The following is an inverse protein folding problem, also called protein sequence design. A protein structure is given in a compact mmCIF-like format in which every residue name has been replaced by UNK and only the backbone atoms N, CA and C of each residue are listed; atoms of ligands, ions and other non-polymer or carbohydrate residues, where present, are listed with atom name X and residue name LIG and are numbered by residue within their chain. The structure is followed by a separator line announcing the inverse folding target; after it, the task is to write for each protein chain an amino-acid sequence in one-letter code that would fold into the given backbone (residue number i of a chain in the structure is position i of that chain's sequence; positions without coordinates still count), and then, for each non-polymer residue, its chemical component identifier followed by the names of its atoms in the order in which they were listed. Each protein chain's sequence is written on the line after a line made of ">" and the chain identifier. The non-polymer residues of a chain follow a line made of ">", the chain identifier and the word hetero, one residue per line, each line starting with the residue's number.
data_IF_703537282420
#
_entry.id   IF_703537282420
#
_cell.length_a   1.000
_cell.length_b   1.000
_cell.length_c   1.000
_cell.angle_alpha   90.00
_cell.angle_beta   90.00
_cell.angle_gamma   90.00
#
_symmetry.space_group_name_H-M   'P 1'
#
loop_
_entity.id
_entity.type
_entity.pdbx_description
1 polymer ?
#
# COMPACT_ATOMS: atom_id res chain seq x y z
N UNK A 1 4.72 10.09 -31.28
CA UNK A 1 3.90 10.83 -30.77
C UNK A 1 3.80 9.54 -29.80
N UNK A 2 4.66 10.35 -28.39
CA UNK A 2 4.17 9.63 -26.77
C UNK A 2 2.32 10.16 -27.11
N UNK A 3 1.89 8.99 -26.71
CA UNK A 3 0.54 9.82 -26.59
C UNK A 3 0.41 9.64 -24.92
N UNK A 4 0.23 10.43 -24.50
CA UNK A 4 -0.45 10.79 -22.87
C UNK A 4 -1.57 10.85 -23.31
N UNK A 5 -2.20 10.26 -22.90
CA UNK A 5 -3.58 10.43 -23.03
C UNK A 5 -4.62 11.23 -22.05
N UNK A 6 -5.38 11.98 -21.99
CA UNK A 6 -6.45 13.01 -20.97
C UNK A 6 -6.08 11.86 -19.59
N UNK A 7 -7.21 10.75 -19.88
CA UNK A 7 -6.77 9.87 -19.04
C UNK A 7 -5.26 9.25 -17.82
N UNK A 8 -4.13 9.37 -18.52
CA UNK A 8 -3.32 9.28 -17.67
C UNK A 8 -2.87 10.36 -16.84
N UNK A 9 -3.65 11.44 -17.59
CA UNK A 9 -3.51 12.82 -16.33
C UNK A 9 -4.68 12.96 -15.40
N UNK A 10 -5.94 12.44 -15.36
CA UNK A 10 -6.95 12.36 -14.64
C UNK A 10 -6.37 11.10 -14.23
N UNK A 11 -5.66 10.04 -14.20
CA UNK A 11 -5.53 9.36 -13.48
C UNK A 11 -4.33 9.87 -12.61
N UNK A 12 -3.09 10.28 -12.80
CA UNK A 12 -2.50 11.11 -12.17
C UNK A 12 -2.92 12.07 -11.18
N UNK A 13 -3.54 12.38 -11.46
CA UNK A 13 -3.96 14.16 -10.65
C UNK A 13 -4.80 13.07 -9.53
N UNK A 14 -5.64 12.52 -9.78
CA UNK A 14 -6.60 11.24 -9.03
C UNK A 14 -5.51 10.96 -7.90
N UNK A 15 -4.47 10.35 -7.84
CA UNK A 15 -3.93 9.50 -7.50
C UNK A 15 -2.66 10.28 -6.28
N UNK A 16 -2.33 11.86 -7.23
CA UNK A 16 -1.97 12.80 -6.19
C UNK A 16 -2.62 13.33 -4.99
N UNK A 17 -4.46 13.46 -5.54
CA UNK A 17 -5.18 13.71 -4.34
C UNK A 17 -5.45 12.62 -3.69
N UNK A 18 -5.73 11.27 -3.88
CA UNK A 18 -5.48 10.82 -2.84
C UNK A 18 -4.24 10.33 -2.10
N UNK A 19 -3.43 10.66 -2.43
CA UNK A 19 -2.09 10.25 -1.93
C UNK A 19 -1.71 11.95 -0.92
N UNK A 20 -2.08 12.92 -1.09
CA UNK A 20 -2.07 13.81 -0.04
C UNK A 20 -2.90 13.58 0.89
N UNK A 21 -4.25 13.23 0.93
CA UNK A 21 -5.08 12.81 1.75
C UNK A 21 -4.61 11.86 3.13
N UNK A 22 -3.79 10.25 2.29
CA UNK A 22 -3.52 9.36 3.35
C UNK A 22 -2.24 10.14 4.00
N UNK A 23 -1.67 11.05 3.09
CA UNK A 23 0.11 11.80 3.52
C UNK A 23 -0.44 12.61 5.09
N UNK A 24 -1.75 13.16 5.02
CA UNK A 24 -2.65 13.75 5.99
C UNK A 24 -3.09 13.01 6.81
N UNK A 25 -3.50 12.25 7.05
CA UNK A 25 -4.16 10.91 7.57
C UNK A 25 -2.96 10.28 8.14
N UNK A 26 -1.59 9.97 7.50
CA UNK A 26 -0.49 10.05 8.72
C UNK A 26 0.05 10.24 9.84
N UNK A 27 -0.36 12.03 9.32
CA UNK A 27 -0.03 12.66 9.92
C UNK A 27 -0.46 12.99 11.60
N UNK A 28 -2.16 12.79 11.22
CA UNK A 28 -2.87 12.98 12.45
C UNK A 28 -3.43 11.52 12.96
N UNK A 29 -3.23 10.54 12.34
CA UNK A 29 -3.42 9.10 12.96
C UNK A 29 -2.53 8.83 13.90
N UNK A 30 -2.63 8.46 15.09
CA UNK A 30 -2.09 7.62 15.94
C UNK A 30 -0.97 6.47 15.53
N UNK A 31 0.32 6.32 15.53
CA UNK A 31 1.14 5.67 14.39
C UNK A 31 1.86 4.58 16.02
N UNK A 32 1.56 4.58 17.49
CA UNK A 32 2.29 4.11 18.16
C UNK A 32 3.54 3.85 18.61
N UNK A 33 4.33 2.37 18.05
CA UNK A 33 5.35 2.26 18.84
C UNK A 33 6.28 2.00 17.23
N UNK A 34 5.51 2.51 15.89
CA UNK A 34 5.94 2.20 14.74
C UNK A 34 7.14 3.13 14.27
N UNK A 35 8.28 2.96 14.15
CA UNK A 35 9.46 3.63 13.28
C UNK A 35 9.76 3.61 12.22
N UNK A 36 10.04 4.89 11.14
CA UNK A 36 10.68 4.36 10.01
C UNK A 36 11.87 3.43 9.83
N UNK A 37 12.36 2.55 9.26
CA UNK A 37 13.54 2.24 8.71
C UNK A 37 14.46 2.77 7.98
N UNK A 38 15.78 3.37 8.59
CA UNK A 38 16.48 3.91 8.22
C UNK A 38 17.62 4.00 7.15
N UNK A 39 17.10 2.66 6.81
CA UNK A 39 16.85 2.33 5.35
C UNK A 39 16.50 2.96 4.53
N UNK A 40 14.95 2.56 4.59
CA UNK A 40 14.01 3.22 3.95
C UNK A 40 13.96 4.72 3.58
N UNK A 41 14.99 5.21 5.07
CA UNK A 41 14.74 7.05 4.76
C UNK A 41 15.74 7.16 3.87
N UNK A 42 17.08 6.73 3.50
CA UNK A 42 17.98 7.07 2.98
C UNK A 42 17.38 6.55 1.40
N UNK A 43 16.92 5.46 1.06
CA UNK A 43 16.14 5.43 -0.45
C UNK A 43 15.71 6.39 -0.36
N UNK A 44 14.60 6.98 0.46
CA UNK A 44 13.83 8.14 -0.13
C UNK A 44 14.67 9.40 -0.51
N UNK A 45 15.15 9.71 0.59
CA UNK A 45 16.24 11.15 0.33
C UNK A 45 16.98 11.05 -0.44
N UNK A 46 17.75 9.34 -1.44
CA UNK A 46 18.38 9.26 -2.09
C UNK A 46 17.09 9.93 -3.64
N UNK A 47 16.17 8.88 -3.86
CA UNK A 47 15.42 9.49 -4.96
C UNK A 47 14.49 10.62 -4.81
N UNK A 48 14.36 11.48 -4.24
CA UNK A 48 14.30 12.69 -3.84
C UNK A 48 15.26 13.47 -4.59
N UNK A 49 16.66 13.10 -4.05
CA UNK A 49 17.99 14.27 -4.54
C UNK A 49 18.33 14.12 -6.14
N UNK A 50 18.05 12.85 -6.67
CA UNK A 50 17.65 12.34 -8.33
C UNK A 50 16.77 12.94 -8.82
N UNK A 51 15.58 12.99 -8.28
CA UNK A 51 14.65 13.68 -8.72
C UNK A 51 14.60 15.46 -9.05
N UNK A 52 15.41 15.83 -7.81
CA UNK A 52 15.56 17.44 -7.57
C UNK A 52 16.82 17.60 -9.01
N UNK A 53 17.68 16.94 -9.27
CA UNK A 53 18.74 17.15 -9.88
C UNK A 53 18.01 16.56 -11.74
N UNK A 54 17.70 16.03 -11.90
CA UNK A 54 17.14 15.50 -13.19
C UNK A 54 15.85 16.99 -13.61
N UNK A 55 15.16 17.57 -12.64
CA UNK A 55 14.42 18.39 -12.89
C UNK A 55 15.19 19.65 -12.73
N UNK A 56 16.02 19.91 -12.61
CA UNK A 56 16.68 20.92 -12.55
C UNK A 56 17.41 21.80 -13.93
N UNK A 57 17.98 19.78 -14.40
CA UNK A 57 18.69 19.69 -15.87
C UNK A 57 17.67 19.54 -16.79
N UNK A 58 16.62 19.33 -16.52
CA UNK A 58 15.60 19.68 -17.22
C UNK A 58 15.05 20.84 -17.86
N UNK A 59 15.16 21.39 -16.68
CA UNK A 59 14.54 23.56 -16.82
C UNK A 59 15.62 23.98 -17.88
N UNK A 60 16.68 24.22 -18.16
CA UNK A 60 17.53 24.94 -19.09
C UNK A 60 17.18 24.24 -20.29
N UNK A 61 16.69 22.74 -20.51
CA UNK A 61 17.18 22.11 -21.53
C UNK A 61 15.75 22.01 -22.13
N UNK A 62 14.72 22.25 -21.71
CA UNK A 62 12.94 22.02 -21.67
C UNK A 62 12.80 20.72 -22.11
N UNK A 63 13.40 19.58 -21.49
CA UNK A 63 13.53 17.96 -21.92
C UNK A 63 12.50 17.75 -20.98
N UNK A 64 11.22 18.16 -21.12
CA UNK A 64 9.99 17.57 -20.10
C UNK A 64 9.47 15.95 -20.46
N UNK A 65 9.93 15.49 -21.58
CA UNK A 65 9.47 14.58 -21.97
C UNK A 65 10.32 13.56 -21.61
N UNK A 66 11.87 13.52 -21.37
CA UNK A 66 12.91 12.85 -20.67
C UNK A 66 12.65 12.82 -19.36
N UNK A 67 12.70 14.04 -18.75
CA UNK A 67 12.27 14.34 -17.24
C UNK A 67 11.40 12.84 -16.90
N UNK A 68 10.04 13.26 -17.72
CA UNK A 68 8.72 11.58 -17.48
C UNK A 68 9.10 11.02 -17.57
N UNK A 69 10.21 10.69 -18.51
CA UNK A 69 10.80 8.82 -18.91
C UNK A 69 11.32 8.75 -17.47
N UNK A 70 12.40 9.67 -16.81
CA UNK A 70 13.02 9.23 -15.69
C UNK A 70 12.17 8.94 -14.40
N UNK A 71 10.94 9.88 -14.29
CA UNK A 71 10.39 9.66 -13.87
C UNK A 71 9.53 8.33 -13.39
N UNK A 72 8.53 8.28 -14.48
CA UNK A 72 8.48 7.00 -14.88
C UNK A 72 9.36 5.67 -14.20
N UNK A 73 10.56 5.59 -14.93
CA UNK A 73 11.53 4.59 -14.47
C UNK A 73 11.80 4.51 -12.63
N UNK A 74 11.56 5.82 -12.14
CA UNK A 74 11.48 5.88 -10.50
C UNK A 74 10.56 5.10 -9.90
N UNK A 75 9.47 5.53 -10.71
CA UNK A 75 7.99 4.79 -10.26
C UNK A 75 8.53 3.27 -10.20
N UNK A 76 8.90 2.57 -11.45
CA UNK A 76 8.79 1.52 -11.82
C UNK A 76 10.02 1.05 -10.43
N UNK A 77 10.97 1.34 -10.19
CA UNK A 77 12.05 1.06 -9.11
C UNK A 77 11.42 1.11 -8.00
N UNK A 78 11.04 2.14 -7.48
CA UNK A 78 10.00 2.53 -6.16
C UNK A 78 9.10 1.15 -6.16
N UNK A 79 8.41 1.01 -6.82
CA UNK A 79 7.08 -0.38 -6.93
C UNK A 79 7.90 -1.50 -6.21
N UNK A 80 8.95 -2.18 -6.86
CA UNK A 80 9.56 -3.22 -6.79
C UNK A 80 10.09 -2.97 -5.03
N UNK A 81 10.80 -1.75 -4.66
CA UNK A 81 11.45 -1.70 -3.42
C UNK A 81 10.51 -1.67 -2.29
N UNK A 82 9.12 -1.09 -2.57
CA UNK A 82 8.27 -1.51 -1.33
C UNK A 82 7.37 -2.62 -1.67
N UNK A 83 7.13 -2.59 -2.60
CA UNK A 83 6.41 -4.42 -2.57
C UNK A 83 7.11 -5.45 -2.00
N UNK A 84 8.40 -5.67 -2.20
CA UNK A 84 8.97 -7.06 -2.02
C UNK A 84 9.55 -7.01 -0.57
N UNK A 85 9.91 -5.52 0.72
CA UNK A 85 9.69 -5.96 2.07
C UNK A 85 8.20 -6.22 2.59
N UNK A 86 6.85 -5.71 1.86
CA UNK A 86 5.59 -6.27 2.64
C UNK A 86 5.25 -7.41 2.23
N UNK A 87 5.79 -8.10 0.80
CA UNK A 87 5.88 -9.62 0.61
C UNK A 87 6.30 -9.99 1.54
N UNK A 88 7.09 -10.20 2.31
CA UNK A 88 8.22 -10.67 2.91
C UNK A 88 7.79 -10.45 4.53
N UNK A 89 7.28 -9.26 4.69
CA UNK A 89 6.60 -9.39 6.11
C UNK A 89 5.71 -10.17 6.03
N UNK A 90 4.54 -9.66 5.18
CA UNK A 90 3.36 -10.85 5.24
C UNK A 90 3.58 -12.36 5.55
N UNK A 91 4.84 -12.56 4.47
CA UNK A 91 4.90 -13.63 5.01
C UNK A 91 5.62 -14.45 6.22
N UNK A 92 6.19 -13.62 6.35
CA UNK A 92 7.09 -13.16 8.22
C UNK A 92 6.21 -13.42 9.46
N UNK A 93 5.15 -13.25 9.45
CA UNK A 93 3.81 -12.06 10.20
C UNK A 93 3.12 -13.63 10.47
N UNK A 94 3.08 -14.17 9.00
CA UNK A 94 1.65 -15.35 8.67
C UNK A 94 0.36 -14.48 8.80
N UNK A 95 0.16 -13.22 8.95
CA UNK A 95 -0.94 -12.19 8.83
C UNK A 95 -0.61 -11.05 7.75
N UNK A 96 -2.19 -10.23 7.64
CA UNK A 96 -2.00 -9.28 6.57
C UNK A 96 -3.20 -8.45 7.18
N UNK A 97 -3.24 -8.77 8.73
CA UNK A 97 -3.87 -7.82 9.38
C UNK A 97 -3.17 -6.70 9.54
N UNK A 98 -4.14 -5.06 9.38
CA UNK A 98 -4.03 -3.79 9.07
C UNK A 98 -3.27 -3.28 7.67
N UNK A 99 -3.19 -4.26 6.75
CA UNK A 99 -2.94 -4.45 5.17
C UNK A 99 -4.01 -3.94 5.02
N UNK A 100 -4.10 -2.52 3.95
CA UNK A 100 -5.23 -2.39 3.27
C UNK A 100 -5.85 -3.07 1.90
N UNK A 101 -6.54 -4.22 2.33
CA UNK A 101 -7.02 -4.95 0.58
C UNK A 101 -7.98 -4.28 -0.20
N UNK A 102 -8.48 -3.62 0.61
CA UNK A 102 -9.01 -2.96 -0.39
C UNK A 102 -8.68 -1.86 -1.64
N UNK A 103 -7.34 -1.02 -1.23
CA UNK A 103 -6.31 -0.46 -2.11
C UNK A 103 -5.68 -1.15 -2.76
N UNK A 104 -5.34 -2.76 -2.87
CA UNK A 104 -4.83 -3.77 -3.32
C UNK A 104 -5.89 -3.65 -4.75
N UNK A 105 -7.02 -4.34 -4.22
CA UNK A 105 -8.24 -4.71 -5.24
C UNK A 105 -8.17 -3.22 -5.74
N UNK A 106 -8.08 -2.23 -5.68
CA UNK A 106 -8.24 -1.00 -6.70
C UNK A 106 -7.47 -0.70 -7.72
N UNK A 107 -6.22 -1.01 -7.07
CA UNK A 107 -4.85 -0.74 -7.35
C UNK A 107 -4.51 -2.29 -8.47
N UNK A 108 -5.02 -3.31 -8.83
CA UNK A 108 -5.03 -4.49 -9.37
C UNK A 108 -6.61 -4.06 -10.16
N UNK A 109 -7.36 -3.94 -10.10
CA UNK A 109 -8.88 -3.23 -11.15
C UNK A 109 -7.64 -2.05 -12.19
N UNK A 110 -7.65 -0.90 -11.61
CA UNK A 110 -6.81 -0.11 -12.32
C UNK A 110 -5.39 -0.44 -13.27
N UNK A 111 -4.78 -1.26 -12.50
CA UNK A 111 -3.64 -1.94 -13.58
C UNK A 111 -4.37 -3.22 -15.09
N UNK A 112 -5.83 -3.45 -14.60
CA UNK A 112 -6.30 -4.42 -15.64
C UNK A 112 -7.08 -3.30 -16.55
N UNK A 113 -7.51 -2.68 -15.45
CA UNK A 113 -7.99 -1.47 -16.81
C UNK A 113 -7.10 -0.59 -17.96
N UNK A 114 -5.57 -0.17 -17.29
CA UNK A 114 -4.93 0.15 -17.64
C UNK A 114 -4.18 -0.43 -19.29
N UNK A 115 -4.16 -1.46 -19.07
CA UNK A 115 -3.50 -2.52 -19.56
C UNK A 115 -5.04 -3.19 -21.19
N UNK A 116 -5.84 -3.27 -20.48
CA UNK A 116 -7.04 -3.58 -21.28
C UNK A 116 -7.20 -2.17 -22.38
N UNK A 117 -7.41 -0.55 -21.91
CA UNK A 117 -7.06 0.06 -22.86
C UNK A 117 -5.56 0.26 -23.66
N UNK A 118 -4.56 0.29 -23.31
CA UNK A 118 -3.47 -0.16 -24.00
C UNK A 118 -3.84 -0.79 -25.21
N UNK A 119 -5.13 -2.14 -25.18
CA UNK A 119 -5.22 -3.68 -25.90
C UNK A 119 -5.89 -2.63 -26.97
N UNK A 120 -6.69 -2.05 -25.81
CA UNK A 120 -7.89 -1.61 -27.10
C UNK A 120 -7.25 -0.31 -28.15
N UNK A 121 -6.66 0.49 -27.81
CA UNK A 121 -5.92 1.43 -28.91
C UNK A 121 -5.06 0.96 -29.76
N UNK A 122 -4.00 -0.19 -28.85
CA UNK A 122 -3.44 -1.10 -30.40
C UNK A 122 -3.97 -1.65 -31.27
N UNK A 123 -5.33 -2.38 -30.85
CA UNK A 123 -6.54 -2.55 -31.81
C UNK A 123 -6.54 -1.60 -33.07
N UNK A 124 -6.83 -0.87 -32.66
CA UNK A 124 -7.90 0.48 -33.10
C UNK A 124 -6.97 1.46 -34.19
N UNK A 125 -5.75 1.45 -33.48
CA UNK A 125 -4.52 1.91 -34.47
C UNK A 125 -3.78 0.51 -35.25
N UNK A 126 -4.16 -0.41 -34.95
CA UNK A 126 -3.35 -1.40 -35.73
C UNK A 126 -1.67 -1.76 -35.65
N UNK A 127 -1.92 -0.82 -34.19
CA UNK A 127 0.03 -0.75 -33.51
C UNK A 127 -0.17 -0.95 -32.47
N UNK A 128 1.31 -1.60 -32.21
CA UNK A 128 1.64 -1.75 -30.90
C UNK A 128 2.38 -0.87 -30.02
N UNK A 129 2.15 0.16 -30.92
CA UNK A 129 3.25 1.58 -30.15
C UNK A 129 2.52 1.97 -28.74
N UNK A 130 1.59 1.82 -28.18
CA UNK A 130 1.14 1.64 -26.88
C UNK A 130 1.68 1.14 -26.13
N UNK A 131 2.21 -0.11 -26.32
CA UNK A 131 3.11 -0.93 -25.46
C UNK A 131 4.46 -1.00 -25.35
N UNK A 132 4.83 -0.66 -26.41
CA UNK A 132 6.62 -0.53 -26.82
C UNK A 132 7.20 1.09 -26.34
N UNK A 133 6.05 2.51 -27.01
CA UNK A 133 6.43 3.43 -26.87
C UNK A 133 6.05 4.26 -26.01
N UNK A 134 5.26 3.08 -24.76
CA UNK A 134 5.54 3.95 -23.42
C UNK A 134 6.21 2.77 -22.18
N UNK A 135 7.33 2.33 -22.36
CA UNK A 135 7.64 0.79 -21.72
C UNK A 135 7.19 0.73 -20.03
N UNK A 136 7.86 2.34 -19.65
CA UNK A 136 7.59 2.28 -18.51
C UNK A 136 6.07 2.48 -17.93
N UNK A 137 4.95 3.01 -18.52
CA UNK A 137 3.80 2.76 -18.09
C UNK A 137 3.10 1.13 -18.10
N UNK A 138 4.07 0.09 -19.16
CA UNK A 138 3.82 -0.95 -19.50
C UNK A 138 4.62 -1.60 -18.45
N UNK A 139 5.79 -1.80 -17.80
CA UNK A 139 6.21 -2.23 -17.08
C UNK A 139 5.75 -2.45 -15.93
N UNK A 140 5.07 -1.08 -15.40
CA UNK A 140 4.80 -0.41 -14.34
C UNK A 140 3.33 -1.07 -13.88
N UNK A 141 2.41 -1.11 -14.99
CA UNK A 141 1.45 -1.91 -14.95
C UNK A 141 1.52 -3.28 -14.47
N UNK A 142 2.21 -4.26 -15.56
CA UNK A 142 2.40 -5.55 -15.17
C UNK A 142 3.33 -6.01 -13.93
N UNK A 143 4.25 -5.22 -13.22
CA UNK A 143 4.70 -5.45 -12.08
C UNK A 143 3.76 -5.17 -10.92
N UNK A 144 2.48 -4.25 -11.02
CA UNK A 144 1.61 -3.89 -10.16
C UNK A 144 0.63 -5.01 -10.30
N UNK A 145 0.17 -5.52 -11.15
CA UNK A 145 -0.96 -6.67 -11.36
C UNK A 145 -0.24 -7.89 -10.63
N UNK A 146 0.71 -7.87 -10.78
CA UNK A 146 2.26 -9.35 -10.26
C UNK A 146 1.74 -8.99 -8.67
N UNK A 147 2.34 -7.99 -8.09
CA UNK A 147 2.27 -8.12 -6.56
C UNK A 147 1.03 -7.90 -6.04
N UNK A 148 -0.21 -7.32 -6.77
CA UNK A 148 -1.29 -7.55 -6.50
C UNK A 148 -1.89 -8.73 -5.86
N UNK A 149 -1.80 -9.46 -7.08
CA UNK A 149 -2.16 -10.93 -6.85
C UNK A 149 -1.81 -11.50 -5.77
N UNK A 150 0.07 -11.38 -5.93
CA UNK A 150 0.22 -12.03 -4.64
C UNK A 150 -0.21 -11.24 -3.14
N UNK A 151 -0.53 -10.56 -3.16
CA UNK A 151 -0.97 -9.98 -2.01
C UNK A 151 -2.44 -10.31 -1.91
N UNK A 152 -3.52 -10.57 -2.99
CA UNK A 152 -4.21 -11.03 -2.77
C UNK A 152 -4.45 -12.63 -2.30
N UNK A 153 -3.47 -13.52 -2.93
CA UNK A 153 -2.94 -14.76 -2.66
C UNK A 153 -2.58 -14.82 -0.97
N UNK A 154 -1.73 -13.86 -0.85
CA UNK A 154 -1.74 -13.80 0.76
C UNK A 154 -2.84 -13.32 1.59
N UNK A 155 -3.53 -12.81 1.06
CA UNK A 155 -4.81 -12.43 2.34
C UNK A 155 -5.64 -13.42 2.10
N UNK A 156 -6.23 -14.09 0.88
CA UNK A 156 -7.63 -14.55 0.75
C UNK A 156 -7.04 -15.83 1.15
N UNK A 157 -5.98 -16.65 0.61
CA UNK A 157 -5.36 -17.70 -0.18
C UNK A 157 -4.82 -18.24 1.28
N UNK A 158 -3.74 -17.55 1.77
CA UNK A 158 -2.59 -18.31 2.92
C UNK A 158 -2.97 -17.52 4.41
N UNK A 159 -3.32 -16.64 4.35
CA UNK A 159 -3.79 -15.66 5.70
C UNK A 159 -4.88 -15.68 5.61
N UNK A 160 -6.58 -16.04 5.30
CA UNK A 160 -7.37 -15.63 5.65
C UNK A 160 -7.46 -15.44 7.15
N UNK A 161 -8.10 -13.96 7.54
CA UNK A 161 -8.86 -13.76 8.82
C UNK A 161 -9.21 -14.81 9.32
N UNK A 162 -9.23 -15.67 10.56
CA UNK A 162 -10.13 -16.26 10.95
C UNK A 162 -11.44 -15.38 11.93
N UNK A 163 -12.60 -15.45 11.16
CA UNK A 163 -13.74 -14.46 11.64
C UNK A 163 -13.65 -15.49 13.46
N UNK A 164 -13.15 -14.92 14.28
CA UNK A 164 -13.96 -15.03 15.47
C UNK A 164 -15.08 -15.00 15.88
N UNK A 165 -15.41 -15.89 15.20
CA UNK A 165 -16.66 -16.23 16.26
C UNK A 165 -17.04 -15.76 17.22
N UNK A 166 -17.81 -14.19 17.65
CA UNK A 166 -18.25 -13.62 18.61
C UNK A 166 -18.85 -14.67 19.83
N UNK A 167 -18.19 -15.82 20.13
CA UNK A 167 -19.01 -16.76 21.53
C UNK A 167 -19.06 -15.72 22.12
N UNK A 168 -19.77 -14.74 22.45
CA UNK A 168 -20.98 -13.54 23.20
C UNK A 168 -21.14 -15.00 24.56
N UNK A 169 -20.50 -15.54 25.44
CA UNK A 169 -20.12 -16.47 26.30
C UNK A 169 -21.54 -15.09 27.39
N UNK A 170 -22.78 -15.08 27.64
CA UNK A 170 -23.26 -13.90 28.94
C UNK A 170 -22.55 -14.70 29.54
N UNK A 171 -21.45 -14.55 30.10
CA UNK A 171 -20.96 -14.59 31.88
C UNK A 171 -22.01 -14.09 32.61
N UNK A 172 -22.97 -14.51 33.19
CA UNK A 172 -23.78 -14.33 34.67
C UNK A 172 -22.43 -14.55 35.47
N UNK A 173 -21.76 -13.76 36.32
CA UNK A 173 -21.30 -13.84 37.41
C UNK A 173 -20.87 -12.37 37.69
N UNK A 174 -21.54 -11.76 38.53
CA UNK A 174 -20.60 -10.34 38.72
C UNK A 174 -21.90 -9.95 40.12
N UNK A 175 -22.07 -10.74 40.64
CA UNK A 175 -22.57 -10.80 41.91
C UNK A 175 -22.01 -12.12 43.16
N UNK A 176 -20.37 -11.92 43.63
CA UNK A 176 -20.07 -12.63 44.51
C UNK A 176 -20.11 -11.28 45.79
N UNK A 177 -20.72 -11.30 46.91
CA UNK A 177 -20.88 -10.41 48.37
C UNK A 177 -19.66 -10.61 49.29
N UNK A 178 -18.59 -9.71 48.84
CA UNK A 178 -17.63 -9.70 49.66
C UNK A 178 -18.07 -9.32 51.01
N UNK A 179 -18.74 -10.59 51.88
CA UNK A 179 -18.15 -10.29 53.19
C UNK A 179 -17.94 -11.83 54.35
N UNK A 180 -16.39 -11.95 54.35
CA UNK A 180 -16.38 -13.34 55.59
C UNK A 180 -16.86 -13.23 57.21
N UNK A 181 -17.97 -14.01 57.63
CA UNK A 181 -17.81 -14.11 58.75
C UNK A 181 -16.54 -13.92 59.22
N UNK A 182 -15.91 -13.02 60.32
CA UNK A 182 -15.18 -13.06 61.31
C UNK A 182 -15.56 -14.24 62.63
N UNK A 183 -15.19 -15.28 63.18
CA UNK A 183 -15.04 -15.89 63.78
C UNK A 183 -13.78 -16.13 64.53
N UNK A 184 -13.63 -15.57 65.49
CA UNK A 184 -12.15 -16.05 66.51
C UNK A 184 -12.45 -14.95 67.57
N UNK A 185 -12.79 -14.91 68.80
CA UNK A 185 -12.37 -14.30 69.99
C UNK A 185 -12.53 -15.39 70.55
N UNK A 186 -12.15 -16.53 71.63
CA UNK A 186 -11.86 -16.91 72.64
C UNK A 186 -11.56 -16.58 73.75
N UNK A 187 -12.26 -15.98 74.45
CA UNK A 187 -11.71 -15.41 76.06
C UNK A 187 -12.13 -16.84 76.67
N UNK A 188 -11.00 -17.21 77.67
CA UNK A 188 -11.18 -18.42 78.70
C UNK A 188 -12.02 -17.72 79.74
N UNK A 189 -12.56 -18.63 80.19
CA UNK A 189 -13.78 -18.50 81.81
C UNK A 189 -12.42 -18.25 83.17
N UNK A 190 -12.86 -17.11 83.49
CA UNK A 190 -12.65 -16.88 85.27
C UNK A 190 -12.61 -16.04 86.08
#
# INVERSE_FOLDING_TARGET
>A
MIPVAANDVAFSTHAVLLTAITLFQIVIYERGSQKFSKISIGIVCAVWLVAAVCFFMALPSHSWLWLISIFNSIQVFMTIIKYIPQAVMNFMRKSTDGFSIGNILLDFLGGVANYAQMAVQSIDQNSWVNFYGNIGKTLLSLISILFDLLFMCQHYILYPAKKEVISRKPGKEDLEPLVKPSEESQSDNV
#
